data_IF_887908546671
#
_entry.id   IF_887908546671
#
_cell.length_a   1.000
_cell.length_b   1.000
_cell.length_c   1.000
_cell.angle_alpha   90.00
_cell.angle_beta   90.00
_cell.angle_gamma   90.00
#
_symmetry.space_group_name_H-M   'P 1'
#
loop_
_entity.id
_entity.type
_entity.pdbx_description
1 polymer ?
#
# COMPACT_ATOMS: atom_id res chain seq x y z
N UNK A 1 -5.08 -9.01 14.46
CA UNK A 1 -3.68 -8.63 14.02
C UNK A 1 -3.23 -10.40 13.59
N UNK A 2 -4.20 -11.51 14.46
CA UNK A 2 -3.29 -12.66 14.44
C UNK A 2 -4.28 -13.65 12.62
N UNK A 3 -5.47 -12.86 12.39
CA UNK A 3 -6.02 -13.48 10.80
C UNK A 3 -5.15 -12.95 10.24
N UNK A 4 -4.53 -11.21 10.30
CA UNK A 4 -3.51 -10.79 9.01
C UNK A 4 -2.31 -11.51 9.11
N UNK A 5 -1.72 -12.19 10.20
CA UNK A 5 -0.41 -12.86 9.93
C UNK A 5 -1.18 -14.47 9.09
N UNK A 6 -2.05 -14.70 9.65
CA UNK A 6 -2.41 -15.77 8.96
C UNK A 6 -2.54 -15.98 7.30
N UNK A 7 -3.75 -14.85 6.75
CA UNK A 7 -3.70 -14.51 5.73
C UNK A 7 -1.98 -14.61 4.96
N UNK A 8 -1.10 -13.99 5.01
CA UNK A 8 0.07 -13.48 4.39
C UNK A 8 0.76 -14.81 4.80
N UNK A 9 1.17 -15.65 5.54
CA UNK A 9 1.39 -17.07 5.11
C UNK A 9 0.85 -17.47 4.23
N UNK A 10 -0.63 -17.63 4.44
CA UNK A 10 -1.48 -18.70 3.47
C UNK A 10 -1.14 -18.41 1.82
N UNK A 11 -0.99 -16.82 1.66
CA UNK A 11 -1.65 -15.76 0.37
C UNK A 11 -0.25 -15.41 0.20
N UNK A 12 0.61 -15.54 0.12
CA UNK A 12 2.51 -15.33 -0.63
C UNK A 12 2.72 -14.92 -1.78
N UNK A 13 2.70 -14.33 -2.47
CA UNK A 13 2.37 -13.93 -3.68
C UNK A 13 3.55 -14.56 -4.51
N UNK A 14 3.77 -14.75 -5.97
CA UNK A 14 4.76 -15.58 -6.03
C UNK A 14 5.45 -13.87 -7.11
N UNK A 15 6.58 -14.04 -6.61
CA UNK A 15 6.79 -12.39 -6.66
C UNK A 15 8.72 -13.28 -8.11
N UNK A 16 8.20 -11.80 -8.83
CA UNK A 16 9.17 -12.35 -10.41
C UNK A 16 10.13 -10.61 -10.40
N UNK A 17 11.19 -10.92 -9.76
CA UNK A 17 12.14 -9.78 -10.05
C UNK A 17 12.62 -9.45 -11.51
N UNK A 18 12.09 -9.93 -12.61
CA UNK A 18 12.19 -8.95 -13.87
C UNK A 18 11.43 -8.36 -13.76
N UNK A 19 10.07 -7.76 -13.19
CA UNK A 19 8.92 -6.79 -13.06
C UNK A 19 9.41 -5.78 -11.93
N UNK A 20 10.27 -6.17 -11.16
CA UNK A 20 10.90 -4.74 -10.34
C UNK A 20 11.36 -3.66 -10.80
N UNK A 21 10.75 -2.70 -9.94
CA UNK A 21 11.19 -0.94 -10.31
C UNK A 21 11.43 -0.70 -9.00
N UNK A 22 12.09 1.17 -9.44
CA UNK A 22 12.41 1.75 -8.44
C UNK A 22 10.90 1.67 -7.43
N UNK A 23 10.69 1.79 -6.10
CA UNK A 23 9.93 1.80 -5.36
C UNK A 23 10.24 2.65 -4.10
N UNK A 24 9.43 3.81 -4.21
CA UNK A 24 9.48 4.86 -2.72
C UNK A 24 9.38 4.01 -1.31
N UNK A 25 8.15 3.16 -1.25
CA UNK A 25 8.21 2.91 0.02
C UNK A 25 7.32 2.73 1.29
N UNK A 26 7.10 4.41 0.91
CA UNK A 26 6.61 5.41 2.03
C UNK A 26 5.86 6.40 1.33
N UNK A 27 5.02 5.81 0.82
CA UNK A 27 3.92 6.82 -0.49
C UNK A 27 2.73 7.46 0.02
N UNK A 28 3.18 7.73 1.63
CA UNK A 28 1.43 8.65 2.58
C UNK A 28 1.88 10.26 2.31
N UNK A 29 0.69 10.58 2.40
CA UNK A 29 0.57 11.88 2.42
C UNK A 29 1.70 13.21 2.68
N UNK A 30 2.36 12.46 3.94
CA UNK A 30 3.31 13.44 4.62
C UNK A 30 4.41 13.55 3.88
N UNK A 31 4.76 12.61 2.44
CA UNK A 31 5.78 12.89 1.48
C UNK A 31 5.56 13.34 0.15
N UNK A 32 4.53 13.86 0.52
CA UNK A 32 4.13 14.99 -0.62
C UNK A 32 4.09 15.89 -0.44
N UNK A 33 4.81 16.79 -1.18
CA UNK A 33 4.60 18.00 -0.69
C UNK A 33 4.10 19.25 -2.53
N UNK A 34 3.40 19.82 -1.97
CA UNK A 34 2.37 20.61 -3.04
C UNK A 34 2.76 22.01 -3.20
N UNK A 35 3.55 22.65 -4.29
CA UNK A 35 4.31 23.88 -4.89
C UNK A 35 3.15 25.08 -4.86
N UNK A 36 3.21 26.14 -4.66
CA UNK A 36 2.65 27.50 -4.94
C UNK A 36 2.09 27.34 -6.21
N UNK A 37 3.12 26.72 -7.31
CA UNK A 37 2.82 26.42 -8.73
C UNK A 37 1.74 25.57 -9.43
N UNK A 38 1.16 24.51 -7.86
CA UNK A 38 0.40 23.70 -8.09
C UNK A 38 1.18 22.08 -8.84
N UNK A 39 2.87 22.12 -8.30
CA UNK A 39 3.57 20.96 -8.82
C UNK A 39 3.64 19.91 -7.67
N UNK A 40 3.55 19.17 -7.86
CA UNK A 40 3.30 17.52 -6.75
C UNK A 40 4.91 16.98 -6.81
N UNK A 41 5.45 16.95 -5.39
CA UNK A 41 6.83 16.34 -5.43
C UNK A 41 6.66 15.56 -4.43
N UNK A 42 7.68 13.93 -4.46
CA UNK A 42 7.32 13.16 -3.53
C UNK A 42 8.87 13.36 -3.36
N UNK A 43 8.83 13.25 -1.66
CA UNK A 43 10.07 13.63 -1.24
C UNK A 43 10.20 12.26 -0.42
N UNK A 44 11.34 12.30 0.85
CA UNK A 44 11.84 11.18 1.58
C UNK A 44 11.60 9.59 0.38
N UNK A 45 12.99 9.93 -0.09
CA UNK A 45 13.37 8.50 -0.66
C UNK A 45 14.40 7.55 -0.05
N UNK A 46 14.62 7.76 0.90
CA UNK A 46 15.88 7.16 2.11
C UNK A 46 15.28 5.65 1.60
N UNK A 47 14.27 5.08 1.84
CA UNK A 47 13.95 3.64 1.86
C UNK A 47 14.03 3.27 0.46
N UNK A 48 13.70 4.06 -0.42
CA UNK A 48 14.16 3.41 -2.13
C UNK A 48 14.65 2.21 -2.35
N UNK A 49 14.02 1.14 -2.77
CA UNK A 49 14.42 0.20 -3.62
C UNK A 49 13.99 -0.57 -5.06
N UNK A 50 15.04 -1.79 -5.38
CA UNK A 50 14.14 -2.54 -6.44
C UNK A 50 13.41 -3.44 -5.99
N UNK A 51 12.15 -3.17 -5.96
CA UNK A 51 11.01 -4.11 -5.81
C UNK A 51 10.05 -4.14 -6.34
N UNK A 52 8.55 -4.88 -6.41
CA UNK A 52 7.60 -5.13 -7.00
C UNK A 52 6.76 -3.76 -6.49
N UNK A 53 6.27 -2.95 -7.73
CA UNK A 53 5.45 -1.87 -7.75
C UNK A 53 4.50 -2.04 -7.12
N UNK A 54 3.80 -3.06 -6.55
CA UNK A 54 2.44 -2.99 -5.91
C UNK A 54 2.73 -2.43 -4.65
N UNK A 55 3.48 -2.43 -4.36
CA UNK A 55 4.00 -1.82 -2.67
C UNK A 55 3.58 -0.64 -2.94
N UNK A 56 3.79 0.24 -3.70
CA UNK A 56 3.36 1.57 -3.56
C UNK A 56 2.16 2.04 -4.49
N UNK A 57 1.32 1.71 -5.49
CA UNK A 57 0.32 1.37 -6.12
C UNK A 57 -0.74 0.96 -4.82
N UNK A 58 -0.34 -0.72 -3.96
CA UNK A 58 -1.57 -0.41 -3.23
C UNK A 58 -1.39 0.64 -2.13
N UNK A 59 -0.16 0.96 -1.71
CA UNK A 59 -0.46 2.02 -0.08
C UNK A 59 -1.34 3.18 -1.03
N UNK A 60 -1.27 3.51 -1.97
CA UNK A 60 -1.95 4.77 -2.90
C UNK A 60 -3.37 4.49 -2.62
N UNK A 61 -3.58 3.38 -3.75
CA UNK A 61 -4.98 3.67 -3.81
C UNK A 61 -5.89 2.75 -2.39
N UNK A 62 -5.49 1.94 -1.31
CA UNK A 62 -6.15 1.58 -0.58
C UNK A 62 -6.35 2.80 0.22
N UNK A 63 -5.42 3.93 0.88
CA UNK A 63 -5.73 4.70 1.50
C UNK A 63 -5.81 6.26 0.94
N UNK A 64 -5.88 6.12 -0.44
CA UNK A 64 -6.41 7.53 -1.04
C UNK A 64 -7.46 7.90 -2.20
N UNK A 65 -7.18 6.26 -2.36
CA UNK A 65 -8.52 6.52 -4.06
C UNK A 65 -9.50 5.64 -3.54
N UNK A 66 -10.98 5.88 -3.57
CA UNK A 66 -12.21 5.05 -3.88
C UNK A 66 -12.25 3.89 -4.63
N UNK A 67 -12.32 2.85 -4.28
CA UNK A 67 -12.31 1.79 -5.06
C UNK A 67 -12.53 1.54 -6.78
N UNK A 68 -13.98 2.29 -6.78
CA UNK A 68 -15.02 2.37 -7.84
C UNK A 68 -13.65 3.04 -9.11
N UNK A 69 -12.74 3.74 -8.48
CA UNK A 69 -11.47 4.45 -9.04
C UNK A 69 -10.48 3.89 -9.50
N UNK A 70 -9.82 2.77 -9.17
CA UNK A 70 -8.91 2.48 -9.15
C UNK A 70 -8.60 1.68 -10.84
N UNK A 71 -9.54 1.51 -11.13
CA UNK A 71 -9.29 0.44 -13.03
C UNK A 71 -8.65 2.35 -13.32
N UNK A 72 -9.67 3.45 -13.55
CA UNK A 72 -9.17 4.53 -14.00
C UNK A 72 -7.99 4.76 -13.44
N UNK A 73 -7.19 5.16 -12.65
CA UNK A 73 -6.22 5.37 -12.05
C UNK A 73 -5.23 4.72 -12.50
N UNK A 74 -5.24 3.14 -12.69
CA UNK A 74 -4.41 2.21 -13.25
C UNK A 74 -4.05 2.09 -14.68
N UNK A 75 -4.92 2.82 -15.32
CA UNK A 75 -4.84 3.33 -16.53
C UNK A 75 -4.48 4.24 -16.83
N UNK A 76 -4.34 5.54 -15.88
CA UNK A 76 -3.49 6.84 -15.87
C UNK A 76 -2.31 6.87 -15.80
N UNK A 77 -2.08 5.69 -14.99
CA UNK A 77 -0.57 5.46 -14.10
C UNK A 77 -0.11 4.68 -15.07
N UNK A 78 -0.69 3.94 -16.13
CA UNK A 78 -0.45 2.94 -17.27
C UNK A 78 0.40 1.43 -16.96
N UNK A 79 -0.56 1.02 -15.86
CA UNK A 79 -0.51 -0.56 -15.09
C UNK A 79 -1.65 -0.93 -15.67
N UNK A 80 -1.96 -2.33 -16.35
CA UNK A 80 -2.69 -2.63 -16.33
C UNK A 80 -3.69 -3.76 -15.30
N UNK A 81 -4.61 -3.44 -15.02
CA UNK A 81 -5.56 -4.15 -13.77
C UNK A 81 -5.46 -5.90 -14.13
N UNK A 82 -5.65 -6.18 -12.92
CA UNK A 82 -5.20 -7.78 -13.28
C UNK A 82 -6.02 -8.14 -11.64
N UNK A 83 -6.14 -9.71 -11.69
CA UNK A 83 -6.12 -10.81 -10.12
C UNK A 83 -4.80 -10.58 -9.37
N UNK A 84 -3.62 -10.97 -10.12
CA UNK A 84 -2.49 -10.66 -10.20
C UNK A 84 -1.63 -9.80 -8.96
N UNK A 85 -2.33 -8.42 -9.80
CA UNK A 85 -1.95 -7.47 -8.85
C UNK A 85 -2.74 -6.95 -8.19
N UNK A 86 -4.10 -7.24 -7.92
CA UNK A 86 -5.20 -6.95 -7.09
C UNK A 86 -4.55 -7.81 -5.59
N UNK A 87 -3.79 -9.13 -5.94
CA UNK A 87 -3.45 -9.91 -4.95
C UNK A 87 -2.19 -9.54 -4.30
N UNK A 88 -1.44 -8.71 -5.10
CA UNK A 88 0.06 -8.96 -4.67
C UNK A 88 -0.44 -7.43 -3.72
N UNK A 89 -1.01 -6.53 -4.35
CA UNK A 89 -1.23 -5.10 -3.90
C UNK A 89 -2.03 -4.77 -2.10
N UNK A 90 -3.12 -6.30 -2.51
CA UNK A 90 -3.67 -6.44 -0.89
C UNK A 90 -2.82 -6.94 0.51
N UNK A 91 -1.78 -7.99 -0.49
CA UNK A 91 -0.58 -8.85 0.82
C UNK A 91 0.19 -7.55 0.95
N UNK A 92 0.82 -6.25 -0.08
CA UNK A 92 1.59 -5.85 0.69
C UNK A 92 0.85 -4.91 1.69
N UNK A 93 0.11 -4.41 1.42
CA UNK A 93 -0.96 -3.43 2.33
C UNK A 93 -1.32 -3.97 3.83
N UNK A 94 -0.75 -5.62 3.84
CA UNK A 94 -1.78 -6.09 4.83
C UNK A 94 -0.52 -5.73 5.35
N UNK A 95 0.75 -6.28 5.11
CA UNK A 95 2.25 -5.65 6.09
C UNK A 95 2.42 -4.17 6.08
N UNK A 96 2.25 -3.43 5.45
CA UNK A 96 2.35 -1.83 5.87
C UNK A 96 1.47 -1.44 6.69
N UNK A 97 0.28 -2.08 7.19
CA UNK A 97 -1.12 -1.64 8.07
C UNK A 97 -0.81 -2.29 9.57
N UNK A 98 0.05 -3.56 9.10
CA UNK A 98 0.35 -4.15 10.67
C UNK A 98 1.87 -3.57 11.03
N UNK A 99 3.01 -3.15 10.01
CA UNK A 99 3.93 -2.64 10.35
C UNK A 99 3.53 -1.42 11.02
N UNK A 100 2.50 -0.66 11.09
CA UNK A 100 1.95 0.69 10.99
C UNK A 100 1.62 0.59 12.36
N UNK A 101 0.77 -0.49 12.75
CA UNK A 101 0.00 -0.93 13.85
C UNK A 101 1.17 -1.04 15.19
N UNK A 102 1.89 -2.16 14.78
CA UNK A 102 3.45 -2.43 16.00
C UNK A 102 3.88 -0.46 16.26
N UNK A 103 4.67 0.15 15.16
CA UNK A 103 5.19 0.81 15.14
C UNK A 103 4.28 2.34 16.39
N UNK A 104 2.91 1.89 15.90
CA UNK A 104 1.88 2.85 16.98
C UNK A 104 1.94 2.56 18.24
N UNK A 105 2.05 1.29 18.36
CA UNK A 105 2.02 0.75 19.91
C UNK A 105 3.01 1.03 20.26
N UNK A 106 4.74 0.73 19.74
CA UNK A 106 5.84 1.18 20.88
C UNK A 106 5.74 2.33 21.03
N UNK A 107 5.09 3.49 19.78
CA UNK A 107 5.65 4.87 20.32
C UNK A 107 4.84 5.31 21.64
N UNK A 108 3.30 4.22 22.14
CA UNK A 108 2.52 4.43 23.04
C UNK A 108 1.38 5.53 21.80
N UNK A 109 1.12 5.68 20.72
CA UNK A 109 0.18 6.00 19.94
C UNK A 109 -1.09 5.83 19.82
N UNK A 110 -1.87 5.06 20.85
CA UNK A 110 -2.65 4.17 20.63
C UNK A 110 -4.16 4.59 20.28
N UNK A 111 -4.51 6.44 20.05
CA UNK A 111 -5.17 6.56 18.99
C UNK A 111 -4.88 6.42 17.38
N UNK A 112 -3.58 7.01 17.22
CA UNK A 112 -2.91 6.28 15.76
C UNK A 112 -3.22 4.83 15.57
N UNK A 113 -2.53 3.79 16.56
CA UNK A 113 -2.83 2.13 16.22
C UNK A 113 -4.48 1.84 16.30
N UNK A 114 -5.31 2.63 16.62
CA UNK A 114 -7.10 2.42 16.52
C UNK A 114 -7.06 2.73 14.86
N UNK A 115 -6.52 3.43 14.62
CA UNK A 115 -7.17 4.10 13.24
C UNK A 115 -6.40 3.07 12.46
N UNK A 116 -5.34 2.57 13.00
CA UNK A 116 -4.38 1.67 11.30
C UNK A 116 -4.91 0.31 11.88
N UNK A 117 -5.99 -0.42 13.10
CA UNK A 117 -6.02 -1.59 13.18
C UNK A 117 -7.84 -1.37 12.46
N UNK A 118 -8.25 -0.40 12.24
CA UNK A 118 -9.33 -0.32 11.66
C UNK A 118 -9.15 -0.36 9.88
N UNK A 119 -8.35 0.07 9.62
CA UNK A 119 -7.59 -0.03 8.13
C UNK A 119 -7.46 -1.15 7.80
N UNK A 120 -5.99 -2.00 8.45
CA UNK A 120 -6.20 -3.36 8.36
C UNK A 120 -7.15 -4.58 8.45
N UNK A 121 -8.05 -3.88 9.25
CA UNK A 121 -9.49 -4.64 9.54
C UNK A 121 -10.40 -4.30 7.87
N UNK A 122 -10.50 -3.02 7.62
CA UNK A 122 -10.82 -2.67 6.01
C UNK A 122 -10.25 -3.31 4.87
N UNK A 123 -8.93 -3.56 4.86
CA UNK A 123 -8.10 -4.16 3.90
C UNK A 123 -8.53 -5.56 3.69
N UNK A 124 -8.97 -6.23 4.79
CA UNK A 124 -8.78 -8.23 5.02
C UNK A 124 -9.76 -8.46 4.53
N UNK A 125 -11.15 -7.39 4.70
CA UNK A 125 -12.39 -7.54 4.28
C UNK A 125 -12.65 -7.00 2.51
N UNK A 126 -11.71 -6.53 2.71
CA UNK A 126 -11.95 -5.85 1.04
C UNK A 126 -11.88 -7.05 -0.22
N UNK A 127 -12.85 -6.51 -1.18
CA UNK A 127 -12.36 -8.01 -2.04
C UNK A 127 -11.39 -7.81 -3.38
N UNK A 128 -10.46 -9.11 -3.70
CA UNK A 128 -9.83 -9.02 -4.61
C UNK A 128 -10.77 -8.65 -5.86
N UNK A 129 -10.54 -7.74 -7.52
CA UNK A 129 -11.11 -8.16 -8.18
C UNK A 129 -10.47 -8.07 -9.65
N UNK A 130 -10.76 -8.21 -10.47
CA UNK A 130 -10.65 -8.37 -11.50
C UNK A 130 -10.69 -7.37 -12.37
#
# INVERSE_FOLDING_TARGET
>A
VRKALTYLEEHKPHLDPRFYTVVHGDVNHNNWLLSDRDELYLVDWEGAMLADPAIDIGMLLYNYVPQNEWSEWLEKYGCKESLDLSKRMKWYTVIQAIGLVEWSEEQKRYKDMNIWLKFLNEVMNSNVFI
#
